data_IF_291318843713
#
_entry.id   IF_291318843713
#
_cell.length_a   1.000
_cell.length_b   1.000
_cell.length_c   1.000
_cell.angle_alpha   90.00
_cell.angle_beta   90.00
_cell.angle_gamma   90.00
#
_symmetry.space_group_name_H-M   'P 1'
#
loop_
_entity.id
_entity.type
_entity.pdbx_description
1 polymer ?
#
# COMPACT_ATOMS: atom_id res chain seq x y z
N UNK A 1 -22.24 14.96 11.99
CA UNK A 1 -21.80 14.89 10.64
C UNK A 1 -21.42 16.65 9.96
N UNK A 2 -21.91 17.28 10.08
CA UNK A 2 -21.36 18.90 10.31
C UNK A 2 -20.16 19.07 10.28
N UNK A 3 -19.86 18.57 11.74
CA UNK A 3 -18.72 19.14 12.18
C UNK A 3 -17.22 17.84 11.57
N UNK A 4 -17.29 16.92 11.51
CA UNK A 4 -16.75 15.93 10.36
C UNK A 4 -16.24 16.42 9.13
N UNK A 5 -17.57 17.21 8.75
CA UNK A 5 -17.20 17.83 7.26
C UNK A 5 -16.53 18.86 6.83
N UNK A 6 -16.79 19.98 8.04
CA UNK A 6 -15.93 20.48 8.41
C UNK A 6 -14.48 20.47 8.71
N UNK A 7 -14.51 19.35 9.37
CA UNK A 7 -12.93 19.31 10.09
C UNK A 7 -12.05 18.93 8.51
N UNK A 8 -12.70 17.51 7.79
CA UNK A 8 -12.65 17.10 6.83
C UNK A 8 -12.30 18.58 5.36
N UNK A 9 -13.00 19.40 5.90
CA UNK A 9 -12.82 20.52 4.69
C UNK A 9 -11.66 21.19 5.16
N UNK A 10 -11.22 21.62 6.34
CA UNK A 10 -10.73 22.28 6.58
C UNK A 10 -9.02 21.91 6.79
N UNK A 11 -9.19 20.11 7.06
CA UNK A 11 -7.71 19.37 6.44
C UNK A 11 -7.68 19.46 4.95
N UNK A 12 -8.20 19.39 4.65
CA UNK A 12 -8.22 18.73 2.72
C UNK A 12 -8.64 19.76 1.68
N UNK A 13 -9.51 20.76 2.41
CA UNK A 13 -11.10 21.49 1.34
C UNK A 13 -10.03 22.59 0.93
N UNK A 14 -8.41 22.78 0.78
CA UNK A 14 -7.80 23.73 0.31
C UNK A 14 -6.65 23.43 -1.26
N UNK A 15 -6.42 22.18 -1.58
CA UNK A 15 -5.87 21.33 -2.11
C UNK A 15 -6.50 21.48 -3.89
N UNK A 16 -5.60 21.34 -4.66
CA UNK A 16 -6.02 21.48 -6.31
C UNK A 16 -7.00 19.35 -6.07
N UNK A 17 -8.42 18.90 -6.73
CA UNK A 17 -8.44 17.38 -7.58
C UNK A 17 -7.61 16.80 -7.62
N UNK A 18 -6.17 17.56 -8.44
CA UNK A 18 -4.98 16.38 -8.83
C UNK A 18 -4.05 16.07 -8.01
N UNK A 19 -3.89 17.08 -7.09
CA UNK A 19 -3.53 16.17 -5.54
C UNK A 19 -3.84 15.26 -4.70
N UNK A 20 -5.32 15.47 -4.63
CA UNK A 20 -6.29 14.12 -4.38
C UNK A 20 -6.39 12.82 -5.65
N UNK A 21 -6.45 12.91 -6.93
CA UNK A 21 -6.18 11.85 -7.41
C UNK A 21 -4.74 11.55 -7.58
N UNK A 22 -3.49 12.23 -7.18
CA UNK A 22 -2.25 11.72 -6.76
C UNK A 22 -2.22 10.94 -5.73
N UNK A 23 -2.92 11.89 -4.55
CA UNK A 23 -2.91 11.34 -2.85
C UNK A 23 -3.38 9.68 -3.07
N UNK A 24 -4.48 10.17 -3.72
CA UNK A 24 -4.84 8.40 -3.86
C UNK A 24 -4.37 7.13 -5.02
N UNK A 25 -3.97 7.43 -5.39
CA UNK A 25 -2.95 6.98 -6.08
C UNK A 25 -1.94 6.51 -5.37
N UNK A 26 -0.86 7.06 -4.61
CA UNK A 26 -0.26 7.08 -3.88
C UNK A 26 -0.52 5.73 -2.85
N UNK A 27 -1.95 6.27 -2.16
CA UNK A 27 -2.52 5.17 -1.31
C UNK A 27 -2.76 4.01 -1.98
N UNK A 28 -2.86 4.02 -2.77
CA UNK A 28 -3.44 2.50 -3.60
C UNK A 28 -2.38 1.73 -3.93
N UNK A 29 -1.07 2.59 -4.27
CA UNK A 29 0.42 2.09 -4.87
C UNK A 29 0.57 1.23 -3.42
N UNK A 30 1.05 1.98 -2.09
CA UNK A 30 1.16 1.39 -1.21
C UNK A 30 0.37 0.22 -0.29
N UNK A 31 -1.06 0.40 -0.60
CA UNK A 31 -1.88 -0.73 -0.11
C UNK A 31 -1.30 -2.33 -1.18
N UNK A 32 -1.09 -2.18 -2.71
CA UNK A 32 -0.56 -3.33 -3.12
C UNK A 32 0.47 -3.37 -2.64
N UNK A 33 1.64 -2.93 -2.44
CA UNK A 33 2.61 -3.39 -1.26
C UNK A 33 3.16 -3.85 -0.43
N UNK A 34 1.68 -3.60 0.46
CA UNK A 34 1.45 -4.58 1.18
C UNK A 34 1.48 -6.33 1.05
N UNK A 35 1.43 -6.25 -0.15
CA UNK A 35 1.35 -8.00 -1.02
C UNK A 35 2.70 -8.21 -0.53
N UNK A 36 4.18 -7.52 -0.63
CA UNK A 36 5.14 -7.89 -0.52
C UNK A 36 5.34 -8.82 0.98
N UNK A 37 4.34 -8.33 1.83
CA UNK A 37 4.73 -8.81 3.44
C UNK A 37 4.72 -10.15 3.63
N UNK A 38 3.43 -10.34 2.45
CA UNK A 38 3.28 -12.09 2.46
C UNK A 38 3.92 -12.91 1.71
N UNK A 39 4.50 -12.20 0.71
CA UNK A 39 5.25 -13.04 -0.60
C UNK A 39 5.62 -13.98 0.22
N UNK A 40 6.98 -13.61 1.23
CA UNK A 40 7.63 -14.96 1.97
C UNK A 40 7.02 -16.15 2.73
N UNK A 41 5.67 -16.20 2.94
CA UNK A 41 4.69 -16.79 3.64
C UNK A 41 4.62 -17.80 2.17
N UNK A 42 3.82 -17.01 1.37
CA UNK A 42 3.32 -18.06 0.49
C UNK A 42 4.25 -18.69 -0.76
N UNK A 43 5.86 -18.08 -1.10
CA UNK A 43 6.57 -18.52 -1.31
C UNK A 43 6.77 -20.27 -0.79
N UNK A 44 7.11 -19.90 0.82
CA UNK A 44 7.44 -21.12 1.32
C UNK A 44 6.13 -21.72 1.46
N UNK A 45 5.35 -21.94 1.99
CA UNK A 45 3.75 -22.17 2.07
C UNK A 45 3.18 -23.14 1.07
N UNK A 46 2.88 -22.08 0.07
CA UNK A 46 2.20 -22.38 -1.00
C UNK A 46 2.51 -23.17 -2.00
N UNK A 47 4.08 -22.51 -2.10
CA UNK A 47 4.60 -22.81 -3.53
C UNK A 47 5.67 -23.89 -3.12
N UNK A 48 5.78 -24.38 -1.71
CA UNK A 48 7.44 -25.02 -1.43
C UNK A 48 8.49 -24.66 -1.74
N UNK A 49 8.51 -23.57 -2.30
CA UNK A 49 9.98 -22.88 -2.18
C UNK A 49 10.92 -22.96 -0.85
N UNK A 50 11.88 -23.10 -1.42
CA UNK A 50 13.42 -23.50 -0.78
C UNK A 50 13.38 -22.02 0.30
N UNK A 51 14.04 -21.77 1.83
CA UNK A 51 14.38 -20.88 2.26
C UNK A 51 15.07 -19.98 1.42
N UNK A 52 16.58 -20.23 1.04
CA UNK A 52 17.23 -19.66 0.12
C UNK A 52 16.70 -18.85 -0.70
N UNK A 53 15.81 -19.86 -1.33
CA UNK A 53 15.19 -19.12 -2.94
C UNK A 53 14.57 -17.86 -2.27
N UNK A 54 13.30 -17.82 -1.62
CA UNK A 54 12.61 -16.84 -1.20
C UNK A 54 12.68 -15.97 -0.66
N UNK A 55 14.43 -15.88 -0.01
CA UNK A 55 15.12 -15.07 0.58
C UNK A 55 16.18 -14.57 -0.75
N UNK A 56 15.86 -14.90 -1.58
CA UNK A 56 16.63 -13.99 -2.76
C UNK A 56 15.79 -13.79 -3.36
N UNK A 57 14.62 -13.78 -3.93
CA UNK A 57 13.25 -13.51 -4.71
C UNK A 57 12.93 -12.04 -3.94
N UNK A 58 12.52 -12.50 -2.57
CA UNK A 58 12.06 -11.36 -1.71
C UNK A 58 13.27 -10.12 -1.31
N UNK A 59 14.46 -10.55 -1.66
CA UNK A 59 15.78 -9.64 -1.32
C UNK A 59 16.28 -8.64 -2.56
N UNK A 60 15.70 -9.42 -4.07
CA UNK A 60 15.94 -8.87 -4.90
C UNK A 60 14.74 -7.79 -5.30
N UNK A 61 13.58 -7.77 -5.00
CA UNK A 61 12.54 -7.09 -4.77
C UNK A 61 13.14 -5.53 -4.29
#
# INVERSE_FOLDING_TARGET
MRALRRWLDDTAGGLPATFWYLWAGLLINRAGAFAMLFLSLYLTEARGASEALTGTVVGAY
#
